data_IF_179751513777
#
_entry.id   IF_179751513777
#
_cell.length_a   1.000
_cell.length_b   1.000
_cell.length_c   1.000
_cell.angle_alpha   90.00
_cell.angle_beta   90.00
_cell.angle_gamma   90.00
#
_symmetry.space_group_name_H-M   'P 1'
#
loop_
_entity.id
_entity.type
_entity.pdbx_description
1 polymer ?
#
# COMPACT_ATOMS: atom_id res chain seq x y z
N UNK A 1 17.82 0.25 95.22
CA UNK A 1 17.41 -1.31 93.69
C UNK A 1 16.75 -0.20 92.94
N UNK A 2 17.61 0.33 91.41
CA UNK A 2 17.28 0.82 90.75
C UNK A 2 18.34 1.15 89.72
N UNK A 3 18.99 -0.49 88.92
CA UNK A 3 19.72 -0.43 88.71
C UNK A 3 19.68 -1.24 87.38
N UNK A 4 18.54 -1.86 86.71
CA UNK A 4 18.09 -3.37 85.98
C UNK A 4 17.50 -2.95 84.66
N UNK A 5 16.85 -1.76 84.58
CA UNK A 5 16.17 -1.42 83.32
C UNK A 5 17.13 -0.51 82.19
N UNK A 6 17.99 -0.74 81.98
CA UNK A 6 19.25 0.21 81.02
C UNK A 6 19.27 -0.64 80.09
N UNK A 7 19.28 -2.07 79.87
CA UNK A 7 20.51 -3.15 78.67
C UNK A 7 19.34 -3.40 78.08
N UNK A 8 17.89 -3.43 77.93
CA UNK A 8 17.19 -4.14 76.36
C UNK A 8 16.84 -3.45 75.53
N UNK A 9 16.96 -2.54 75.49
CA UNK A 9 16.65 -1.26 73.94
C UNK A 9 17.62 -1.26 73.13
N UNK A 10 18.53 -1.67 73.13
CA UNK A 10 19.93 -1.37 72.23
C UNK A 10 20.16 -2.35 71.26
N UNK A 11 19.29 -3.48 71.32
CA UNK A 11 19.80 -5.36 70.32
C UNK A 11 18.68 -5.39 69.58
N UNK A 12 17.27 -3.75 68.85
CA UNK A 12 16.73 -3.76 67.73
C UNK A 12 16.87 -2.98 66.59
N UNK A 13 17.86 -2.57 66.81
CA UNK A 13 18.22 -1.58 65.78
C UNK A 13 19.21 -1.80 64.76
N UNK A 14 19.92 -2.87 64.75
CA UNK A 14 20.42 -3.24 63.51
C UNK A 14 19.83 -4.21 62.92
N UNK A 15 19.05 -4.59 63.28
CA UNK A 15 18.11 -6.15 62.25
C UNK A 15 17.01 -5.20 61.20
N UNK A 16 16.59 -4.47 62.00
CA UNK A 16 15.84 -3.44 61.06
C UNK A 16 16.52 -2.85 59.88
N UNK A 17 17.49 -2.36 60.29
CA UNK A 17 18.04 -1.83 59.22
C UNK A 17 18.99 -2.58 58.19
N UNK A 18 19.53 -3.77 58.23
CA UNK A 18 19.70 -4.76 57.07
C UNK A 18 18.73 -5.35 56.53
N UNK A 19 17.40 -5.31 57.02
CA UNK A 19 15.95 -5.81 56.25
C UNK A 19 15.78 -4.48 55.27
N UNK A 20 15.67 -3.24 55.74
CA UNK A 20 15.38 -1.79 55.09
C UNK A 20 16.85 -1.72 53.68
N UNK A 21 17.94 -2.36 53.79
CA UNK A 21 18.97 -2.38 52.98
C UNK A 21 18.52 -3.53 52.09
N UNK A 22 18.40 -4.88 52.26
CA UNK A 22 18.25 -5.47 51.49
C UNK A 22 16.87 -5.59 50.66
N UNK A 23 15.89 -4.99 51.55
CA UNK A 23 14.11 -4.84 50.53
C UNK A 23 14.87 -3.58 49.47
N UNK A 24 15.24 -2.66 49.38
CA UNK A 24 15.78 -1.68 48.35
C UNK A 24 17.11 -1.71 47.77
N UNK A 25 17.38 -2.73 47.58
CA UNK A 25 18.06 -3.60 46.80
C UNK A 25 17.65 -4.62 45.97
N UNK A 26 16.63 -5.29 46.51
CA UNK A 26 15.67 -5.98 45.81
C UNK A 26 14.89 -4.99 44.66
N UNK A 27 14.32 -3.89 45.24
CA UNK A 27 13.19 -3.31 44.44
C UNK A 27 13.92 -2.20 43.35
N UNK A 28 15.32 -2.23 43.48
CA UNK A 28 16.46 -1.36 42.63
C UNK A 28 16.31 -2.39 41.52
N UNK A 29 16.27 -3.93 42.18
CA UNK A 29 17.22 -4.71 41.08
C UNK A 29 15.45 -4.88 39.80
N UNK A 30 14.61 -5.39 40.61
CA UNK A 30 13.21 -5.38 39.99
C UNK A 30 12.97 -4.16 38.99
N UNK A 31 13.26 -2.91 39.54
CA UNK A 31 12.70 -1.61 38.64
C UNK A 31 13.78 -1.80 37.64
N UNK A 32 15.30 -1.69 37.70
CA UNK A 32 16.21 -2.22 37.20
C UNK A 32 16.15 -2.65 35.55
N UNK A 33 15.29 -4.07 35.87
CA UNK A 33 14.97 -4.91 34.65
C UNK A 33 13.60 -4.94 34.04
N UNK A 34 12.63 -4.50 35.07
CA UNK A 34 11.92 -3.61 34.65
C UNK A 34 11.90 -2.68 33.39
N UNK A 35 12.37 -1.99 33.44
CA UNK A 35 12.70 -0.87 33.04
C UNK A 35 13.76 -0.93 31.65
N UNK A 36 14.69 -2.18 31.26
CA UNK A 36 15.66 -2.93 30.63
C UNK A 36 14.68 -3.55 29.45
N UNK A 37 13.88 -4.45 30.34
CA UNK A 37 12.50 -4.99 29.33
C UNK A 37 11.52 -4.39 28.34
N UNK A 38 11.08 -3.07 29.53
CA UNK A 38 10.47 -2.36 28.57
C UNK A 38 10.90 -1.12 26.95
N UNK A 39 12.68 -1.44 27.47
CA UNK A 39 12.90 -0.01 26.43
C UNK A 39 13.49 -1.75 25.28
N UNK A 40 13.79 -2.61 25.51
CA UNK A 40 13.65 -3.93 24.92
C UNK A 40 12.74 -3.92 23.59
N UNK A 41 11.66 -3.95 24.63
CA UNK A 41 10.35 -4.09 23.76
C UNK A 41 10.21 -3.02 22.97
N UNK A 42 10.28 -2.07 23.46
CA UNK A 42 10.25 -0.79 22.45
C UNK A 42 10.85 -0.60 21.24
N UNK A 43 12.16 -0.98 21.29
CA UNK A 43 12.87 -1.02 20.25
C UNK A 43 12.71 -2.52 19.06
N UNK A 44 11.87 -3.49 19.50
CA UNK A 44 11.35 -4.64 18.92
C UNK A 44 10.16 -3.99 17.97
N UNK A 45 9.51 -3.23 18.42
CA UNK A 45 8.23 -2.74 18.18
C UNK A 45 8.67 -1.55 16.94
N UNK A 46 9.84 -0.66 16.99
CA UNK A 46 10.06 -0.16 16.06
C UNK A 46 10.43 -1.06 14.99
N UNK A 47 11.42 -1.70 15.26
CA UNK A 47 11.73 -2.89 14.42
C UNK A 47 10.74 -3.46 13.54
N UNK A 48 9.81 -3.89 14.48
CA UNK A 48 8.63 -4.54 13.88
C UNK A 48 7.69 -3.37 12.75
N UNK A 49 7.65 -2.53 13.06
CA UNK A 49 6.85 -0.76 12.66
C UNK A 49 7.57 -0.68 11.14
N UNK A 50 9.20 -1.02 10.91
CA UNK A 50 9.92 -0.65 9.68
C UNK A 50 9.53 -1.79 9.06
N UNK A 51 9.71 -2.83 9.49
CA UNK A 51 9.88 -4.33 8.62
C UNK A 51 8.31 -4.28 7.97
N UNK A 52 7.61 -3.84 8.75
CA UNK A 52 6.08 -3.73 8.37
C UNK A 52 5.93 -3.10 7.02
N UNK A 53 6.52 -1.75 7.37
CA UNK A 53 6.64 -0.65 6.62
C UNK A 53 7.29 -0.33 4.94
N UNK A 54 8.22 -1.79 5.23
CA UNK A 54 9.24 -2.07 3.97
C UNK A 54 8.55 -3.74 3.28
N UNK A 55 7.90 -4.47 3.83
CA UNK A 55 7.00 -5.30 3.63
C UNK A 55 5.80 -4.71 2.35
N UNK A 56 5.18 -4.04 2.97
CA UNK A 56 4.12 -2.93 2.20
C UNK A 56 4.35 -1.90 1.27
N UNK A 57 5.75 -1.69 1.27
CA UNK A 57 6.23 -1.11 -0.10
C UNK A 57 6.84 -2.00 -1.06
N UNK A 58 7.28 -3.22 -0.49
CA UNK A 58 7.78 -4.52 -1.53
C UNK A 58 6.14 -4.94 -2.68
N UNK A 59 5.31 -4.76 -1.58
CA UNK A 59 4.10 -5.34 -2.06
C UNK A 59 3.12 -4.92 -3.30
N UNK A 60 3.77 -3.63 -3.96
CA UNK A 60 3.14 -3.13 -4.95
C UNK A 60 4.29 -2.48 -6.18
N UNK A 61 5.05 -3.89 -6.38
CA UNK A 61 5.15 -3.75 -8.09
C UNK A 61 3.94 -3.92 -9.01
N UNK A 62 3.52 -2.99 -9.07
CA UNK A 62 2.26 -2.92 -10.04
C UNK A 62 2.84 -3.75 -11.11
N UNK A 63 1.90 -4.95 -11.72
CA UNK A 63 2.64 -5.29 -12.97
C UNK A 63 1.99 -4.85 -14.21
N UNK A 64 3.45 -4.30 -14.72
CA UNK A 64 3.41 -3.84 -15.78
C UNK A 64 3.21 -4.49 -17.13
N UNK A 65 2.00 -3.84 -18.23
CA UNK A 65 1.64 -4.00 -18.94
C UNK A 65 2.79 -4.14 -20.31
N UNK A 66 3.39 -5.17 -21.08
CA UNK A 66 3.99 -4.71 -22.01
C UNK A 66 3.61 -4.96 -23.38
N UNK A 67 2.30 -6.00 -23.79
CA UNK A 67 1.54 -6.30 -24.37
C UNK A 67 0.49 -6.69 -24.34
N UNK A 68 -0.65 -7.12 -25.26
CA UNK A 68 -1.79 -7.50 -25.09
C UNK A 68 -1.87 -8.59 -26.51
N UNK A 69 -2.15 -9.81 -26.18
CA UNK A 69 -2.07 -10.78 -27.40
C UNK A 69 -3.06 -10.76 -27.93
N UNK A 70 -4.04 -10.43 -29.12
CA UNK A 70 -5.83 -10.95 -28.84
C UNK A 70 -5.87 -11.77 -29.84
N UNK A 71 -6.73 -12.79 -29.82
CA UNK A 71 -7.10 -13.92 -30.43
C UNK A 71 -8.34 -13.98 -30.51
N UNK A 72 -9.07 -14.95 -30.95
CA UNK A 72 -10.60 -15.15 -31.21
C UNK A 72 -11.66 -14.65 -30.41
N UNK A 73 -11.08 -15.55 -29.53
CA UNK A 73 -12.10 -15.66 -28.05
C UNK A 73 -11.55 -14.65 -26.73
N UNK A 74 -10.14 -14.51 -26.55
CA UNK A 74 -9.65 -14.25 -25.67
C UNK A 74 -8.34 -12.83 -25.77
N UNK A 75 -7.92 -12.15 -24.88
CA UNK A 75 -7.02 -11.21 -24.80
C UNK A 75 -6.15 -12.13 -23.78
N UNK A 76 -4.68 -12.06 -23.82
CA UNK A 76 -3.58 -12.70 -22.96
C UNK A 76 -2.88 -11.09 -22.61
N UNK A 77 -2.72 -11.16 -21.59
CA UNK A 77 -1.72 -10.00 -21.13
C UNK A 77 -0.62 -10.29 -20.46
N UNK A 78 0.80 -9.33 -20.96
CA UNK A 78 1.93 -10.23 -20.56
C UNK A 78 2.61 -9.02 -20.10
N UNK A 79 3.59 -9.26 -19.13
CA UNK A 79 4.92 -8.31 -18.58
C UNK A 79 5.73 -8.48 -19.45
N UNK A 80 6.79 -7.30 -18.99
CA UNK A 80 7.83 -7.10 -20.24
C UNK A 80 8.94 -7.82 -19.91
N UNK A 81 8.72 -9.15 -18.96
CA UNK A 81 9.51 -10.47 -19.05
C UNK A 81 8.69 -11.20 -19.66
N UNK A 82 7.89 -11.06 -20.60
CA UNK A 82 7.11 -11.97 -21.44
C UNK A 82 5.93 -13.17 -20.42
N UNK A 83 6.08 -12.66 -19.18
CA UNK A 83 4.88 -13.30 -18.57
C UNK A 83 3.71 -13.19 -18.29
N UNK A 84 2.78 -14.71 -18.63
CA UNK A 84 1.19 -13.63 -19.08
C UNK A 84 0.79 -13.91 -17.31
N UNK A 85 -0.19 -12.61 -17.76
CA UNK A 85 -0.17 -11.76 -15.94
C UNK A 85 -1.90 -11.68 -16.07
N UNK A 86 -2.41 -11.83 -17.20
CA UNK A 86 -4.04 -12.26 -17.18
C UNK A 86 -4.39 -12.88 -18.49
N UNK A 87 -5.40 -13.22 -18.58
CA UNK A 87 -6.20 -13.99 -19.67
C UNK A 87 -7.78 -13.35 -19.48
N UNK A 88 -8.06 -12.89 -20.16
CA UNK A 88 -9.69 -12.72 -20.37
C UNK A 88 -10.01 -12.76 -21.71
N UNK A 89 -12.11 -12.54 -21.63
CA UNK A 89 -12.67 -13.49 -22.12
C UNK A 89 -13.10 -11.99 -23.10
N UNK A 90 -12.96 -11.99 -24.38
CA UNK A 90 -13.20 -10.91 -25.33
C UNK A 90 -14.67 -10.38 -25.15
N UNK A 91 -15.68 -11.34 -24.93
CA UNK A 91 -17.24 -11.42 -24.23
C UNK A 91 -16.89 -10.22 -23.25
N UNK A 92 -16.59 -10.51 -22.55
CA UNK A 92 -16.61 -9.77 -21.36
C UNK A 92 -15.84 -8.77 -20.70
N UNK A 93 -14.89 -8.50 -22.02
CA UNK A 93 -13.82 -7.13 -21.79
C UNK A 93 -14.50 -6.33 -22.85
N UNK A 94 -15.25 -7.16 -24.13
CA UNK A 94 -15.36 -5.93 -24.90
C UNK A 94 -13.77 -5.96 -25.94
N UNK A 95 -13.98 -4.80 -26.82
CA UNK A 95 -13.04 -4.40 -27.63
C UNK A 95 -11.67 -3.58 -27.07
N UNK A 96 -10.92 -4.33 -26.89
CA UNK A 96 -9.16 -3.27 -26.49
C UNK A 96 -9.14 -2.16 -27.57
N UNK A 97 -9.44 -0.71 -26.61
CA UNK A 97 -9.12 0.25 -27.25
C UNK A 97 -7.28 0.85 -27.52
N UNK A 98 -6.59 -0.04 -26.77
CA UNK A 98 -5.32 0.30 -26.03
C UNK A 98 -4.75 0.08 -25.00
N UNK A 99 -3.59 0.46 -24.40
CA UNK A 99 -3.10 -0.08 -23.07
C UNK A 99 -1.78 0.78 -22.62
N UNK A 100 -1.95 1.13 -21.05
CA UNK A 100 -1.12 2.19 -20.99
C UNK A 100 -0.06 0.81 -20.00
N UNK A 101 0.68 1.51 -19.08
CA UNK A 101 2.30 0.95 -18.05
C UNK A 101 0.93 -0.57 -16.95
N UNK A 102 0.07 0.07 -16.71
CA UNK A 102 -0.76 -0.94 -15.13
C UNK A 102 -2.48 -0.58 -16.21
N UNK A 103 -2.64 -0.17 -16.87
CA UNK A 103 -4.17 -0.35 -17.48
C UNK A 103 -4.42 -0.72 -19.08
N UNK A 104 -5.74 -0.61 -19.36
CA UNK A 104 -5.99 -1.16 -20.53
C UNK A 104 -6.98 -0.42 -20.60
N UNK A 105 -7.78 0.04 -21.98
CA UNK A 105 -9.03 0.67 -22.02
C UNK A 105 -9.72 0.36 -23.06
N UNK A 106 -11.21 -0.86 -22.37
CA UNK A 106 -11.92 -1.34 -23.44
C UNK A 106 -13.17 -0.55 -23.81
N UNK A 107 -13.85 -0.96 -24.88
CA UNK A 107 -14.99 -0.63 -25.49
C UNK A 107 -15.86 -1.71 -25.13
N UNK A 108 -17.29 -1.36 -24.81
CA UNK A 108 -17.70 -2.48 -24.89
C UNK A 108 -19.32 -1.29 -24.42
N UNK A 109 -20.54 -1.84 -25.69
CA UNK A 109 -21.45 -0.50 -25.45
C UNK A 109 -21.25 0.58 -25.91
N UNK A 110 -22.30 1.34 -25.28
CA UNK A 110 -21.87 2.84 -24.94
C UNK A 110 -20.80 3.24 -23.94
N UNK A 111 -20.19 2.30 -23.58
CA UNK A 111 -18.95 2.90 -22.27
C UNK A 111 -17.64 2.13 -22.97
N UNK A 112 -16.59 3.05 -22.39
CA UNK A 112 -15.42 2.73 -22.30
C UNK A 112 -15.01 2.40 -20.66
N UNK A 113 -14.68 1.07 -20.25
CA UNK A 113 -13.90 0.47 -19.47
C UNK A 113 -12.45 1.20 -19.25
N UNK A 114 -11.56 1.31 -18.18
CA UNK A 114 -10.56 1.60 -17.68
C UNK A 114 -10.41 0.11 -16.77
N UNK A 115 -9.63 -0.50 -17.11
CA UNK A 115 -9.27 -1.28 -16.26
C UNK A 115 -7.79 -1.81 -16.43
N UNK A 116 -7.42 -2.97 -14.90
CA UNK A 116 -5.98 -3.35 -14.66
C UNK A 116 -5.93 -4.42 -15.54
N UNK A 117 -4.41 -4.70 -15.28
CA UNK A 117 -4.41 -6.09 -16.19
C UNK A 117 -4.60 -7.24 -15.85
N UNK A 118 -5.47 -7.01 -14.53
CA UNK A 118 -6.33 -8.40 -14.37
C UNK A 118 -8.05 -8.59 -14.95
N UNK A 119 -8.39 -7.20 -15.88
CA UNK A 119 -9.28 -7.27 -15.87
C UNK A 119 -10.57 -6.30 -15.36
N UNK A 120 -10.06 -6.44 -14.08
CA UNK A 120 -11.06 -5.09 -12.82
C UNK A 120 -11.13 -3.88 -13.53
N UNK A 121 -12.42 -3.53 -13.26
CA UNK A 121 -12.92 -2.00 -13.42
C UNK A 121 -12.23 -1.06 -12.60
N UNK A 122 -11.71 -0.43 -13.22
CA UNK A 122 -11.04 0.94 -12.16
C UNK A 122 -12.06 1.87 -12.79
N UNK A 123 -12.75 2.37 -13.53
CA UNK A 123 -13.51 3.33 -14.45
C UNK A 123 -14.21 3.23 -15.18
N UNK A 124 -15.47 3.92 -15.45
CA UNK A 124 -16.19 3.74 -16.47
C UNK A 124 -16.94 5.16 -16.98
N UNK A 125 -16.23 5.55 -18.17
CA UNK A 125 -16.46 6.83 -18.93
C UNK A 125 -17.65 6.50 -20.03
N UNK A 126 -18.79 7.36 -20.66
CA UNK A 126 -19.48 7.19 -21.27
C UNK A 126 -18.71 7.59 -22.71
N UNK A 127 -18.96 6.73 -23.82
CA UNK A 127 -18.90 6.83 -25.33
C UNK A 127 -18.76 8.61 -25.79
N UNK A 128 -19.86 8.83 -25.40
CA UNK A 128 -20.72 10.68 -25.82
C UNK A 128 -19.91 11.52 -25.49
N UNK A 129 -19.51 11.54 -24.22
CA UNK A 129 -18.50 12.57 -23.49
C UNK A 129 -17.01 12.04 -23.95
N UNK A 130 -16.61 10.73 -24.01
CA UNK A 130 -15.18 10.83 -24.44
C UNK A 130 -14.90 10.79 -25.99
N UNK A 131 -16.01 10.42 -26.64
CA UNK A 131 -15.21 10.36 -27.98
C UNK A 131 -14.55 9.21 -28.50
N UNK A 132 -14.20 9.37 -29.50
CA UNK A 132 -13.23 8.47 -30.09
C UNK A 132 -11.75 8.26 -29.39
N UNK A 133 -11.28 6.95 -28.99
CA UNK A 133 -10.13 6.85 -28.64
C UNK A 133 -9.26 6.90 -29.62
N UNK A 134 -7.99 7.54 -29.87
CA UNK A 134 -7.07 8.04 -30.48
C UNK A 134 -5.91 7.16 -30.40
N UNK A 135 -5.64 7.50 -28.99
CA UNK A 135 -4.39 6.69 -28.16
C UNK A 135 -4.17 7.16 -26.66
N UNK A 136 -3.70 5.34 -25.87
CA UNK A 136 -3.47 5.66 -24.84
C UNK A 136 -1.67 5.33 -24.76
N UNK A 137 -1.60 5.96 -23.92
CA UNK A 137 0.06 5.66 -23.18
C UNK A 137 -0.34 5.33 -22.22
N UNK A 138 1.07 5.67 -21.45
CA UNK A 138 1.59 4.65 -20.16
C UNK A 138 0.87 5.40 -19.28
N UNK A 139 0.37 6.75 -19.50
CA UNK A 139 -0.52 7.20 -18.28
C UNK A 139 -1.79 7.77 -18.57
N UNK A 140 -1.86 7.98 -19.34
CA UNK A 140 -2.83 9.10 -20.40
C UNK A 140 -3.61 8.54 -21.47
N UNK A 141 -4.46 8.54 -21.84
CA UNK A 141 -6.40 8.05 -23.01
C UNK A 141 -6.35 9.79 -23.93
N UNK A 142 -5.97 9.57 -25.25
CA UNK A 142 -6.21 10.57 -25.31
C UNK A 142 -7.45 9.84 -26.82
N UNK A 143 -8.24 10.91 -26.50
CA UNK A 143 -9.93 10.84 -27.02
C UNK A 143 -10.32 11.90 -28.20
N UNK A 144 -10.64 12.02 -29.41
CA UNK A 144 -11.38 12.67 -30.43
C UNK A 144 -12.84 13.00 -30.42
N UNK A 145 -13.36 13.84 -29.67
CA UNK A 145 -15.01 14.23 -29.89
C UNK A 145 -15.44 15.42 -30.92
N UNK A 146 -15.29 15.21 -31.83
CA UNK A 146 -15.43 16.37 -33.09
C UNK A 146 -14.21 17.00 -33.45
N UNK A 147 -14.52 18.16 -33.03
CA UNK A 147 -12.76 19.18 -33.35
C UNK A 147 -12.09 19.16 -32.88
N UNK A 148 -13.02 18.39 -31.03
CA UNK A 148 -12.00 18.55 -29.78
C UNK A 148 -11.05 16.84 -29.70
N UNK A 149 -9.46 17.87 -29.61
CA UNK A 149 -8.80 16.49 -28.88
C UNK A 149 -8.82 16.52 -27.74
N UNK A 150 -9.23 15.66 -26.74
CA UNK A 150 -9.53 15.49 -25.24
C UNK A 150 -8.13 14.67 -24.72
N UNK A 151 -7.34 14.90 -23.47
CA UNK A 151 -6.67 13.67 -23.20
C UNK A 151 -7.28 13.99 -21.64
N UNK A 152 -7.40 12.50 -20.94
CA UNK A 152 -7.79 11.79 -20.08
C UNK A 152 -6.42 11.31 -19.10
N UNK A 153 -6.42 11.27 -17.62
CA UNK A 153 -6.15 10.42 -16.70
C UNK A 153 -6.59 8.85 -16.60
N UNK A 154 -5.69 8.36 -16.50
CA UNK A 154 -5.98 6.91 -16.25
C UNK A 154 -6.82 6.46 -15.03
N UNK A 155 -7.58 7.64 -14.45
CA UNK A 155 -8.60 7.66 -13.46
C UNK A 155 -10.16 8.19 -13.82
N UNK A 156 -10.00 8.52 -15.41
CA UNK A 156 -10.96 9.13 -16.13
C UNK A 156 -11.36 10.33 -15.67
N UNK A 157 -10.39 11.13 -15.58
CA UNK A 157 -10.55 12.55 -14.90
C UNK A 157 -9.54 13.03 -16.61
N UNK A 158 -10.82 14.41 -17.15
CA UNK A 158 -10.20 15.43 -17.83
C UNK A 158 -9.18 15.73 -17.88
N UNK A 159 -7.62 15.82 -18.57
CA UNK A 159 -6.54 16.54 -17.92
C UNK A 159 -6.83 17.98 -19.34
N UNK A 160 -7.06 17.87 -20.54
CA UNK A 160 -7.00 18.76 -20.98
C UNK A 160 -7.86 18.65 -22.17
N UNK A 161 -8.26 19.88 -23.11
CA UNK A 161 -9.01 19.39 -23.85
C UNK A 161 -8.19 20.92 -25.24
N UNK A 162 -8.08 20.44 -26.54
CA UNK A 162 -7.56 21.58 -27.73
C UNK A 162 -8.61 21.44 -28.95
N UNK A 163 -8.52 22.24 -29.59
CA UNK A 163 -8.74 22.08 -31.11
C UNK A 163 -7.97 21.11 -31.68
N UNK A 164 -8.31 20.16 -32.59
CA UNK A 164 -7.42 19.67 -33.67
C UNK A 164 -6.87 20.02 -35.31
N UNK A 165 -5.75 20.31 -35.34
CA UNK A 165 -5.55 21.23 -36.58
C UNK A 165 -6.70 20.38 -37.56
N UNK A 166 -6.71 21.46 -38.46
CA UNK A 166 -7.68 21.12 -39.38
C UNK A 166 -6.00 21.05 -40.81
N UNK A 167 -5.90 19.77 -41.36
CA UNK A 167 -5.30 19.30 -42.71
C UNK A 167 -5.63 20.16 -43.50
#
# INVERSE_FOLDING_TARGET
MKLEQKKLTESGGGRRKVVDYVWWFHTKRVTLRLLIQNQQNQEMRQLLSILFLLLALVGRAQQQISYIEETKNWYYVYDEKGKMIGGLSRSSVGEIKGWGSDFFVAKRYSFYYICDAKGRTLKTMNVSDVGEIVAVTSSTITSRRGDWILTWSKEGKKISARTAKSS
#
